data_IF_244866013283
#
_entry.id   IF_244866013283
#
_cell.length_a   1.000
_cell.length_b   1.000
_cell.length_c   1.000
_cell.angle_alpha   90.00
_cell.angle_beta   90.00
_cell.angle_gamma   90.00
#
_symmetry.space_group_name_H-M   'P 1'
#
loop_
_entity.id
_entity.type
_entity.pdbx_description
1 polymer ?
#
# COMPACT_ATOMS: atom_id res chain seq x y z
N UNK A 1 13.82 -13.34 7.39
CA UNK A 1 12.16 -13.52 7.39
C UNK A 1 11.94 -13.25 6.05
N UNK A 2 10.98 -13.15 4.97
CA UNK A 2 11.13 -13.09 4.21
C UNK A 2 10.22 -12.11 3.73
N UNK A 3 10.09 -10.78 3.20
CA UNK A 3 9.22 -9.51 3.04
C UNK A 3 8.87 -9.88 1.78
N UNK A 4 7.26 -9.44 1.99
CA UNK A 4 6.52 -9.81 0.30
C UNK A 4 5.95 -8.37 0.32
N UNK A 5 6.71 -7.83 -0.94
CA UNK A 5 6.20 -6.60 -1.31
C UNK A 5 4.38 -6.78 -2.11
N UNK A 6 3.65 -5.91 -1.20
CA UNK A 6 2.38 -5.66 -1.65
C UNK A 6 1.85 -4.34 -1.86
N UNK A 7 0.53 -4.60 -2.92
CA UNK A 7 -0.25 -3.20 -2.89
C UNK A 7 -1.48 -3.00 -2.76
N UNK A 8 -2.37 -1.78 -2.13
CA UNK A 8 -3.45 -1.75 -2.18
C UNK A 8 -3.98 -1.35 -3.28
N UNK A 9 -4.71 -1.50 -3.79
CA UNK A 9 -5.89 -1.46 -5.08
C UNK A 9 -7.25 -0.93 -4.35
N UNK A 10 -7.11 0.04 -4.76
CA UNK A 10 -8.95 1.07 -4.08
C UNK A 10 -8.62 1.56 -2.48
N UNK A 11 -8.01 2.84 -2.92
CA UNK A 11 -7.84 3.92 -1.50
C UNK A 11 -9.05 4.63 -1.46
N UNK A 12 -10.07 3.92 -1.70
CA UNK A 12 -11.55 4.72 -0.85
C UNK A 12 -11.39 4.04 0.99
N UNK A 13 -12.37 4.21 1.53
CA UNK A 13 -12.62 3.81 2.74
C UNK A 13 -12.79 1.77 3.30
N UNK A 14 -12.73 1.18 2.45
CA UNK A 14 -11.89 -0.11 2.68
C UNK A 14 -10.19 -0.20 2.62
N UNK A 15 -9.57 0.19 1.73
CA UNK A 15 -8.39 0.69 1.45
C UNK A 15 -7.93 1.20 2.99
N UNK A 16 -8.18 2.21 3.67
CA UNK A 16 -7.95 2.68 4.50
C UNK A 16 -8.75 1.56 5.72
N UNK A 17 -8.95 1.01 5.58
CA UNK A 17 -9.44 -0.42 6.77
C UNK A 17 -8.45 -1.37 6.59
N UNK A 18 -7.96 -1.57 5.65
CA UNK A 18 -6.68 -2.45 5.32
C UNK A 18 -5.46 -1.73 5.91
N UNK A 19 -5.09 -0.43 5.38
CA UNK A 19 -3.87 0.27 5.74
C UNK A 19 -3.62 0.15 7.51
N UNK A 20 -4.80 0.11 8.06
CA UNK A 20 -4.93 0.50 9.87
C UNK A 20 -4.72 -0.71 10.28
N UNK A 21 -4.98 -2.35 9.23
CA UNK A 21 -5.15 -3.55 9.83
C UNK A 21 -3.30 -3.89 9.33
N UNK A 22 -2.89 -3.32 8.76
CA UNK A 22 -1.14 -3.42 8.32
C UNK A 22 -0.42 -2.41 9.54
N UNK A 23 -0.88 -1.43 9.63
CA UNK A 23 -0.49 -0.45 11.18
C UNK A 23 -0.44 -1.79 12.61
N UNK A 24 -1.48 -2.22 12.89
CA UNK A 24 -1.38 -2.95 13.88
C UNK A 24 -0.38 -4.16 13.48
N UNK A 25 -0.29 -5.02 12.26
CA UNK A 25 0.65 -6.08 11.88
C UNK A 25 1.84 -5.40 12.17
N UNK A 26 2.53 -4.47 11.67
CA UNK A 26 3.49 -3.25 12.01
C UNK A 26 3.96 -3.44 13.63
N UNK A 27 2.61 -2.96 14.54
CA UNK A 27 2.78 -2.48 15.50
C UNK A 27 3.02 -3.53 16.44
N UNK A 28 2.79 -5.44 16.14
CA UNK A 28 2.70 -6.89 17.12
C UNK A 28 4.32 -7.11 16.51
N UNK A 29 4.81 -6.84 15.93
CA UNK A 29 6.46 -7.00 15.23
C UNK A 29 6.67 -8.36 14.29
N UNK A 30 4.90 -8.62 13.96
CA UNK A 30 4.64 -9.73 12.90
C UNK A 30 4.87 -9.59 11.86
N UNK A 31 4.99 -8.27 10.90
CA UNK A 31 4.93 -7.90 9.91
C UNK A 31 5.69 -8.34 9.22
N UNK A 32 5.33 -9.51 7.86
CA UNK A 32 6.44 -9.46 7.30
C UNK A 32 6.54 -8.85 5.56
N UNK A 33 5.53 -7.86 5.58
CA UNK A 33 5.07 -7.56 4.06
C UNK A 33 5.08 -6.22 4.12
N UNK A 34 5.45 -5.61 3.15
CA UNK A 34 5.91 -4.02 3.09
C UNK A 34 4.99 -3.44 1.93
N UNK A 35 4.14 -2.32 2.21
CA UNK A 35 3.18 -1.85 1.42
C UNK A 35 4.23 -1.03 0.32
N UNK A 36 4.08 -1.37 -0.55
CA UNK A 36 5.10 -0.62 -1.49
C UNK A 36 4.40 0.01 -2.68
N UNK A 37 3.05 0.10 -3.11
CA UNK A 37 2.19 0.81 -3.59
C UNK A 37 0.95 1.03 -3.43
N UNK A 38 0.28 2.24 -3.96
CA UNK A 38 -1.62 2.29 -3.59
C UNK A 38 -2.10 2.33 -5.67
N UNK A 39 -2.96 1.92 -5.70
CA UNK A 39 -3.85 2.26 -6.91
C UNK A 39 -5.03 2.52 -6.64
N UNK A 40 -5.42 3.48 -7.20
CA UNK A 40 -6.91 4.07 -7.18
C UNK A 40 -7.05 4.95 -8.38
N UNK A 41 -8.49 4.89 -9.21
CA UNK A 41 -8.37 4.93 -10.76
C UNK A 41 -8.92 7.22 -9.91
N UNK A 42 -9.12 7.73 -9.03
CA UNK A 42 -9.17 8.76 -8.16
C UNK A 42 -7.82 8.92 -7.68
N UNK A 43 -6.89 9.44 -8.52
CA UNK A 43 -5.67 10.32 -7.87
C UNK A 43 -5.51 10.59 -6.39
N UNK A 44 -6.02 11.45 -5.96
CA UNK A 44 -6.46 12.12 -4.99
C UNK A 44 -6.76 11.10 -3.35
N UNK A 45 -7.28 9.85 -3.87
CA UNK A 45 -7.23 8.90 -3.09
C UNK A 45 -6.10 7.91 -2.73
N UNK A 46 -5.72 8.02 -3.44
CA UNK A 46 -4.25 7.08 -3.51
C UNK A 46 -3.61 7.90 -3.32
N UNK A 47 -3.41 9.17 -3.46
CA UNK A 47 -2.01 10.31 -2.59
C UNK A 47 -2.95 10.15 -0.99
N UNK A 48 -4.11 10.28 -0.72
CA UNK A 48 -3.99 10.43 0.81
C UNK A 48 -4.27 9.27 1.60
N UNK A 49 -4.33 7.99 0.77
CA UNK A 49 -3.81 7.09 1.33
C UNK A 49 -1.96 6.50 1.49
N UNK A 50 -1.61 6.91 0.43
CA UNK A 50 -0.28 7.01 0.81
C UNK A 50 0.38 7.78 2.00
N UNK A 51 0.45 9.07 1.73
CA UNK A 51 0.35 10.02 3.26
C UNK A 51 0.37 9.83 4.25
N UNK A 52 -1.21 8.77 3.93
CA UNK A 52 -1.40 8.46 5.58
C UNK A 52 -0.58 6.76 5.87
N UNK A 53 -0.27 5.98 4.86
CA UNK A 53 1.01 5.10 5.01
C UNK A 53 2.43 5.27 5.48
N UNK A 54 2.41 6.72 5.05
CA UNK A 54 3.45 7.27 5.58
C UNK A 54 3.78 7.72 7.28
N UNK A 55 2.91 8.54 7.58
CA UNK A 55 2.41 8.75 8.80
C UNK A 55 2.40 7.25 9.87
N UNK A 56 1.50 5.90 9.24
CA UNK A 56 1.19 4.60 10.18
C UNK A 56 2.69 4.02 9.89
N UNK A 57 3.30 3.49 9.15
CA UNK A 57 3.96 3.00 8.55
C UNK A 57 5.76 3.26 8.36
N UNK A 58 5.20 4.30 8.34
CA UNK A 58 7.21 5.28 8.23
C UNK A 58 7.86 5.22 6.56
N UNK A 59 6.99 4.92 6.01
CA UNK A 59 7.35 4.72 4.39
C UNK A 59 6.26 5.03 3.66
N UNK A 60 6.40 5.55 2.77
CA UNK A 60 5.50 6.16 1.36
C UNK A 60 5.52 5.19 0.50
N UNK A 61 3.79 4.59 0.25
CA UNK A 61 3.90 3.88 -0.97
C UNK A 61 3.98 4.29 -2.36
N UNK A 62 4.28 3.83 -3.51
CA UNK A 62 4.44 4.55 -4.90
C UNK A 62 2.76 4.73 -4.66
N UNK A 63 2.28 5.56 -5.49
CA UNK A 63 0.96 6.48 -6.25
C UNK A 63 0.81 5.59 -7.55
N UNK A 64 -0.44 5.06 -8.22
CA UNK A 64 -0.71 4.95 -9.02
C UNK A 64 -2.18 4.89 -9.27
N UNK A 65 -2.49 5.28 -10.66
CA UNK A 65 -4.09 5.23 -11.17
C UNK A 65 -4.25 4.30 -12.12
N UNK A 66 -3.80 3.37 -12.64
CA UNK A 66 -3.85 2.30 -13.39
C UNK A 66 -3.20 0.83 -12.78
N UNK A 67 -3.42 -0.09 -12.55
CA UNK A 67 -2.95 -1.19 -11.95
C UNK A 67 -1.91 -2.13 -13.26
N UNK A 68 -2.21 -1.31 -14.92
CA UNK A 68 -1.37 -1.68 -15.99
C UNK A 68 0.08 -1.17 -15.12
N UNK A 69 -0.39 0.51 -15.23
CA UNK A 69 1.38 0.97 -14.92
C UNK A 69 1.98 0.63 -13.55
N UNK A 70 1.14 -0.22 -12.39
CA UNK A 70 1.52 0.09 -11.47
C UNK A 70 2.62 -1.79 -12.03
N UNK A 71 2.06 -2.56 -12.30
CA UNK A 71 2.33 -3.81 -12.67
C UNK A 71 3.94 -3.84 -13.42
N UNK A 72 3.88 -2.92 -14.31
CA UNK A 72 5.09 -2.46 -15.16
C UNK A 72 6.55 -2.20 -14.46
N UNK A 73 5.67 -0.88 -13.47
CA UNK A 73 6.74 -0.22 -12.63
C UNK A 73 7.40 -0.88 -11.70
N UNK A 74 6.49 -1.77 -11.48
CA UNK A 74 6.79 -2.46 -9.74
C UNK A 74 5.99 -3.96 -10.38
N UNK A 75 6.88 -4.33 -10.92
CA UNK A 75 7.21 -6.20 -11.28
C UNK A 75 7.39 -6.97 -10.13
N UNK A 76 7.91 -6.49 -8.87
CA UNK A 76 7.95 -7.08 -7.92
C UNK A 76 7.38 -7.33 -7.04
N UNK A 77 5.68 -6.47 -7.12
CA UNK A 77 4.94 -6.86 -6.37
C UNK A 77 4.02 -8.09 -6.10
N UNK A 78 3.99 -9.00 -5.22
CA UNK A 78 3.86 -9.91 -4.75
C UNK A 78 2.46 -10.64 -4.66
N UNK A 79 1.76 -9.34 -4.07
CA UNK A 79 0.15 -9.82 -3.68
C UNK A 79 -0.28 -8.03 -3.65
N UNK A 80 -1.79 -7.96 -3.89
CA UNK A 80 -2.82 -6.82 -3.66
C UNK A 80 -3.80 -6.94 -3.16
#
# INVERSE_FOLDING_TARGET
MTVIPIAIVGAGGMGGRHLRALGALYDSGMANVELVAVCDTREENALHLADKAEEMLGSRPEVFTSMEDMRKKRPDIEAV
#
